data_IF_415600428350
#
_entry.id   IF_415600428350
#
_cell.length_a   1.000
_cell.length_b   1.000
_cell.length_c   1.000
_cell.angle_alpha   90.00
_cell.angle_beta   90.00
_cell.angle_gamma   90.00
#
_symmetry.space_group_name_H-M   'P 1'
#
loop_
_entity.id
_entity.type
_entity.pdbx_description
1 polymer ?
#
# COMPACT_ATOMS: atom_id res chain seq x y z
N UNK A 1 -0.35 -21.17 21.33
CA UNK A 1 -0.43 -20.80 20.90
C UNK A 1 -0.22 -20.55 21.03
N UNK A 2 0.04 -20.34 20.78
CA UNK A 2 0.26 -20.23 20.72
C UNK A 2 0.62 -19.38 20.23
N UNK A 3 0.89 -19.63 20.52
CA UNK A 3 1.24 -19.15 19.62
C UNK A 3 0.68 -17.95 18.48
N UNK A 4 0.62 -17.12 18.90
CA UNK A 4 0.68 -16.25 17.91
C UNK A 4 -0.91 -16.24 18.01
N UNK A 5 -1.89 -16.88 18.49
CA UNK A 5 -3.11 -16.45 18.45
C UNK A 5 -3.77 -16.10 16.96
N UNK A 6 -3.66 -17.02 15.87
CA UNK A 6 -3.28 -16.63 14.73
C UNK A 6 -4.51 -16.67 14.07
N UNK A 7 -5.85 -16.66 14.97
CA UNK A 7 -7.24 -16.79 14.26
C UNK A 7 -6.92 -15.74 13.07
N UNK A 8 -8.11 -15.88 12.08
CA UNK A 8 -8.37 -14.65 10.97
C UNK A 8 -8.27 -13.35 11.52
N UNK A 9 -7.94 -12.69 11.00
CA UNK A 9 -7.70 -10.89 10.97
C UNK A 9 -9.19 -10.60 9.81
N UNK A 10 -10.33 -10.19 10.20
CA UNK A 10 -11.28 -9.65 9.79
C UNK A 10 -11.07 -8.71 9.68
N UNK A 11 -11.57 -7.76 8.94
CA UNK A 11 -11.78 -6.26 8.58
C UNK A 11 -12.84 -5.96 7.41
N UNK A 12 -13.64 -4.43 7.75
CA UNK A 12 -14.49 -4.05 7.27
C UNK A 12 -14.10 -2.90 6.24
N UNK A 13 -14.36 -2.64 5.11
CA UNK A 13 -14.11 -1.53 4.14
C UNK A 13 -12.89 -1.08 4.36
N UNK A 14 -11.58 -2.02 4.60
CA UNK A 14 -10.45 -1.53 4.68
C UNK A 14 -9.43 -2.72 4.65
N UNK A 15 -8.23 -2.45 4.19
CA UNK A 15 -7.30 -4.16 4.09
C UNK A 15 -6.07 -3.98 4.87
N UNK A 16 -5.82 -4.43 5.13
CA UNK A 16 -4.43 -5.03 6.67
C UNK A 16 -3.32 -4.84 5.72
N UNK A 17 -2.12 -4.62 5.87
CA UNK A 17 -0.88 -4.76 5.11
C UNK A 17 -0.93 -5.51 4.44
N UNK A 18 -0.07 -5.05 3.03
CA UNK A 18 -0.11 -6.17 2.30
C UNK A 18 0.90 -7.03 2.19
N UNK A 19 1.06 -7.94 1.87
CA UNK A 19 2.51 -9.00 1.95
C UNK A 19 2.67 -9.49 0.29
N UNK A 20 4.05 -9.74 0.23
CA UNK A 20 4.49 -10.07 -0.74
C UNK A 20 4.25 -11.83 -1.32
N UNK A 21 3.61 -12.52 -0.49
CA UNK A 21 2.85 -13.80 -0.71
C UNK A 21 1.40 -13.50 -0.99
N UNK A 22 0.38 -12.37 -1.14
CA UNK A 22 -0.51 -12.28 -0.99
C UNK A 22 -1.61 -13.11 -0.17
N UNK A 23 -1.44 -12.92 1.06
CA UNK A 23 -2.11 -14.04 1.89
C UNK A 23 -3.49 -13.04 2.02
N UNK A 24 -4.16 -12.14 1.84
CA UNK A 24 -5.23 -11.62 1.86
C UNK A 24 -6.22 -12.58 0.83
N UNK A 25 -7.86 -12.52 1.60
CA UNK A 25 -8.62 -13.27 1.08
C UNK A 25 -10.01 -12.12 1.05
N UNK A 26 -10.36 -11.93 0.20
CA UNK A 26 -11.55 -10.93 -0.19
C UNK A 26 -12.51 -11.72 -0.01
N UNK A 27 -13.74 -11.12 0.73
CA UNK A 27 -14.84 -11.51 0.78
C UNK A 27 -16.16 -10.83 -0.05
N UNK A 28 -16.65 -10.84 -1.31
CA UNK A 28 -17.43 -10.05 -1.85
C UNK A 28 -18.82 -10.58 -1.79
N UNK A 29 -19.23 -9.51 -1.25
CA UNK A 29 -20.81 -10.08 -0.83
C UNK A 29 -21.71 -9.85 -2.30
N UNK A 30 -22.40 -11.07 -2.75
CA UNK A 30 -23.30 -10.81 -3.75
C UNK A 30 -25.10 -11.45 -3.33
N UNK A 31 -25.98 -10.87 -4.24
CA UNK A 31 -27.32 -10.92 -4.11
C UNK A 31 -27.56 -11.94 -4.82
N UNK A 32 -28.17 -12.89 -4.15
CA UNK A 32 -28.97 -14.07 -5.31
C UNK A 32 -30.18 -13.56 -5.37
N UNK A 33 -30.83 -14.55 -6.64
CA UNK A 33 -31.95 -14.06 -7.39
C UNK A 33 -32.83 -14.02 -5.77
N UNK A 34 -32.82 -14.63 -5.04
CA UNK A 34 -33.80 -15.05 -3.82
C UNK A 34 -33.54 -14.36 -2.81
N UNK A 35 -32.88 -12.94 -3.45
CA UNK A 35 -32.60 -11.99 -2.13
C UNK A 35 -31.55 -12.90 -0.70
N UNK A 36 -31.73 -13.63 -0.79
CA UNK A 36 -30.31 -14.18 -0.06
C UNK A 36 -28.94 -13.23 -0.28
N UNK A 37 -28.20 -12.82 0.41
CA UNK A 37 -26.82 -12.40 0.50
C UNK A 37 -25.68 -13.90 0.54
N UNK A 38 -24.73 -14.05 -0.33
CA UNK A 38 -23.50 -14.74 -0.24
C UNK A 38 -22.81 -14.29 -0.11
N UNK A 39 -21.52 -14.66 0.08
CA UNK A 39 -19.69 -14.30 -0.12
C UNK A 39 -19.03 -14.88 -0.53
N UNK A 40 -18.72 -14.68 -1.76
CA UNK A 40 -17.70 -15.00 -2.91
C UNK A 40 -15.75 -14.73 -2.08
N UNK A 41 -15.22 -15.81 -1.76
CA UNK A 41 -14.13 -15.69 -1.86
C UNK A 41 -13.32 -15.84 -2.60
N UNK A 42 -12.32 -14.75 -3.12
CA UNK A 42 -11.43 -14.51 -3.64
C UNK A 42 -9.71 -13.99 -3.63
N UNK A 43 -9.29 -14.08 -3.96
CA UNK A 43 -7.36 -13.67 -3.40
C UNK A 43 -7.95 -12.46 -4.45
N UNK A 44 -6.82 -10.47 -3.78
CA UNK A 44 -6.62 -10.11 -4.44
C UNK A 44 -5.89 -10.20 -5.63
N UNK A 45 -6.31 -9.12 -6.86
CA UNK A 45 -5.59 -8.91 -7.93
C UNK A 45 -4.52 -8.68 -8.01
N UNK A 46 -3.42 -8.62 -8.87
CA UNK A 46 -2.32 -7.54 -8.96
C UNK A 46 -2.59 -6.38 -9.21
N UNK A 47 -3.57 -5.68 -10.11
CA UNK A 47 -4.22 -4.26 -9.84
C UNK A 47 -4.61 -3.71 -8.93
N UNK A 48 -5.41 -5.27 -7.83
CA UNK A 48 -6.04 -4.16 -6.65
C UNK A 48 -5.10 -4.16 -5.60
N UNK A 49 -3.92 -4.60 -5.96
CA UNK A 49 -3.19 -4.35 -4.45
C UNK A 49 -2.21 -3.06 -5.11
N UNK A 50 -1.90 -2.56 -6.37
CA UNK A 50 -1.49 -1.69 -7.15
C UNK A 50 -2.47 -0.61 -6.52
N UNK A 51 -3.84 -0.33 -6.62
CA UNK A 51 -4.83 0.61 -6.38
C UNK A 51 -4.71 0.45 -4.61
N UNK A 52 -4.68 -0.10 -4.06
CA UNK A 52 -4.67 -0.36 -2.62
C UNK A 52 -3.06 0.59 -1.98
N UNK A 53 -1.86 0.37 -2.83
CA UNK A 53 -0.72 1.30 -2.65
C UNK A 53 -0.52 2.35 -2.95
N UNK A 54 -2.15 2.70 -3.89
CA UNK A 54 -2.37 4.24 -4.48
C UNK A 54 -1.40 4.99 -5.91
N UNK A 55 -0.81 3.54 -6.30
CA UNK A 55 -0.68 3.16 -7.56
C UNK A 55 -1.58 3.33 -8.50
N UNK A 56 -1.24 4.12 -10.36
CA UNK A 56 -2.24 3.71 -11.19
C UNK A 56 -2.69 2.45 -11.63
N UNK A 57 -3.52 1.77 -12.14
CA UNK A 57 -4.32 0.31 -12.34
C UNK A 57 -2.56 -0.23 -13.49
N UNK A 58 -2.58 0.53 -14.12
CA UNK A 58 -1.60 0.01 -15.39
C UNK A 58 -0.24 0.10 -15.10
N UNK A 59 0.11 0.81 -14.14
CA UNK A 59 1.47 0.69 -13.27
C UNK A 59 2.68 0.14 -14.02
N UNK A 60 2.52 -1.04 -13.70
CA UNK A 60 2.90 -2.18 -14.45
C UNK A 60 2.87 -3.13 -15.55
N UNK A 61 1.86 -2.52 -16.25
CA UNK A 61 1.56 -3.22 -17.86
C UNK A 61 2.74 -2.79 -19.05
N UNK A 62 3.63 -2.28 -18.80
CA UNK A 62 4.52 -2.01 -19.72
C UNK A 62 5.33 -3.07 -19.89
N UNK A 63 5.33 -3.61 -18.85
CA UNK A 63 6.44 -4.87 -19.15
C UNK A 63 6.02 -6.21 -18.61
N UNK A 64 6.04 -7.26 -19.18
CA UNK A 64 5.56 -8.79 -19.32
C UNK A 64 6.35 -8.88 -17.79
N UNK A 65 5.18 -9.93 -17.20
CA UNK A 65 5.89 -10.09 -16.05
C UNK A 65 4.78 -11.32 -15.21
N UNK A 66 5.09 -12.02 -14.22
CA UNK A 66 4.09 -12.88 -12.88
C UNK A 66 3.39 -12.30 -12.35
N UNK A 67 2.34 -12.46 -12.39
CA UNK A 67 1.79 -11.79 -10.84
C UNK A 67 1.93 -12.57 -10.11
N UNK A 68 2.50 -13.15 -9.62
CA UNK A 68 3.23 -13.64 -8.03
C UNK A 68 4.98 -12.42 -8.23
N UNK A 69 5.42 -12.23 -9.25
CA UNK A 69 6.55 -11.13 -8.84
C UNK A 69 5.73 -9.67 -8.91
N UNK A 70 4.37 -9.35 -9.19
CA UNK A 70 3.87 -8.52 -8.81
C UNK A 70 3.26 -8.07 -7.34
N UNK A 71 2.62 -9.67 -6.89
CA UNK A 71 2.36 -9.34 -5.43
C UNK A 71 3.72 -9.48 -4.50
N UNK A 72 4.78 -9.80 -4.80
CA UNK A 72 5.92 -9.58 -4.49
C UNK A 72 6.64 -8.04 -4.43
N UNK A 73 6.55 -7.66 -5.24
CA UNK A 73 6.77 -5.80 -5.47
C UNK A 73 5.75 -5.44 -4.75
N UNK A 74 4.42 -5.48 -4.67
CA UNK A 74 3.66 -4.36 -3.58
C UNK A 74 3.85 -4.75 -2.46
N UNK A 75 3.90 -5.76 -1.93
CA UNK A 75 4.12 -6.56 -0.73
C UNK A 75 5.41 -5.51 0.28
N UNK A 76 6.38 -5.24 -0.84
CA UNK A 76 7.70 -4.44 -0.48
C UNK A 76 7.54 -3.17 -0.41
N UNK A 77 7.03 -2.97 -1.14
CA UNK A 77 6.85 -1.44 -1.65
C UNK A 77 5.70 -0.46 -0.38
N UNK A 78 5.71 0.13 -0.26
CA UNK A 78 5.23 1.49 0.80
C UNK A 78 4.13 1.94 0.13
N UNK A 79 3.43 2.67 0.40
CA UNK A 79 2.21 3.59 0.49
C UNK A 79 2.39 4.62 -0.90
N UNK A 80 2.11 4.95 -1.71
CA UNK A 80 2.34 6.04 -2.13
C UNK A 80 1.74 7.20 -1.72
N UNK A 81 1.02 7.58 -1.25
CA UNK A 81 0.36 8.60 -0.80
C UNK A 81 1.20 8.80 0.35
N UNK A 82 1.57 7.51 1.24
CA UNK A 82 2.14 7.88 2.70
C UNK A 82 3.48 8.11 2.31
N UNK A 83 4.64 7.93 1.56
CA UNK A 83 5.66 8.04 1.02
C UNK A 83 5.49 9.42 0.09
N UNK A 84 4.82 9.81 -0.22
CA UNK A 84 5.00 11.04 -1.03
C UNK A 84 4.81 12.52 0.32
N UNK A 85 4.28 11.73 1.30
CA UNK A 85 3.99 12.88 2.31
C UNK A 85 4.72 13.35 3.32
N UNK A 86 5.74 11.86 3.24
CA UNK A 86 7.11 11.63 3.90
C UNK A 86 8.17 12.34 3.47
N UNK A 87 8.14 12.29 1.92
CA UNK A 87 9.27 12.64 1.08
C UNK A 87 8.99 14.69 1.14
N UNK A 88 8.00 14.98 0.87
CA UNK A 88 7.21 16.55 0.79
C UNK A 88 8.13 16.65 1.87
N UNK A 89 7.79 16.35 3.38
CA UNK A 89 8.13 17.04 4.33
C UNK A 89 9.72 17.26 4.59
N UNK A 90 10.71 15.58 4.31
CA UNK A 90 12.03 15.52 3.86
C UNK A 90 12.64 17.03 3.21
N UNK A 91 11.40 16.95 1.86
CA UNK A 91 12.20 18.11 0.74
C UNK A 91 12.21 19.62 1.56
N UNK A 92 11.13 19.89 2.02
CA UNK A 92 10.78 20.76 2.61
C UNK A 92 11.40 21.68 3.98
N UNK A 93 11.97 20.47 4.90
CA UNK A 93 13.68 20.70 5.54
C UNK A 93 14.69 20.84 5.08
N UNK A 94 14.77 20.04 3.80
CA UNK A 94 16.11 20.45 3.24
C UNK A 94 16.30 21.51 2.51
N UNK A 95 15.07 22.60 1.74
CA UNK A 95 14.75 23.50 0.94
C UNK A 95 14.98 24.80 2.55
N UNK A 96 14.64 24.42 3.60
CA UNK A 96 14.82 25.20 4.16
C UNK A 96 16.17 25.42 5.31
N UNK A 97 16.86 24.31 5.00
CA UNK A 97 18.11 24.47 5.59
C UNK A 97 18.95 25.02 4.30
N UNK A 98 18.75 24.87 2.53
CA UNK A 98 19.77 25.10 1.83
C UNK A 98 19.68 26.71 1.99
N UNK A 99 18.34 27.20 2.54
CA UNK A 99 18.16 28.63 2.32
C UNK A 99 18.84 29.44 3.17
N UNK A 100 18.63 29.05 4.17
CA UNK A 100 19.72 29.40 5.75
C UNK A 100 20.87 29.24 5.07
N UNK A 101 21.30 28.41 4.62
CA UNK A 101 22.89 28.25 4.34
C UNK A 101 23.44 29.35 3.34
N UNK A 102 22.64 29.63 2.21
CA UNK A 102 22.84 30.35 1.58
C UNK A 102 22.64 32.11 1.98
N UNK A 103 21.41 32.09 2.79
CA UNK A 103 20.86 33.49 3.03
C UNK A 103 21.37 33.48 4.63
N UNK A 104 21.18 32.87 5.38
CA UNK A 104 21.03 33.22 6.92
C UNK A 104 22.67 33.95 6.92
N UNK A 105 24.12 33.55 6.69
CA UNK A 105 24.77 34.30 6.38
C UNK A 105 25.66 33.39 7.96
N UNK A 106 25.06 33.64 9.01
CA UNK A 106 26.05 33.29 10.52
C UNK A 106 24.68 32.00 10.89
N UNK A 107 25.03 30.54 10.34
CA UNK A 107 24.27 29.54 10.29
C UNK A 107 25.07 29.46 12.00
N UNK A 108 23.87 29.04 13.24
CA UNK A 108 24.73 28.71 14.36
C UNK A 108 25.17 27.11 13.66
N UNK A 109 26.20 26.79 14.88
CA UNK A 109 26.71 25.60 14.58
C UNK A 109 24.89 24.40 15.51
N UNK A 110 24.82 23.27 14.71
CA UNK A 110 23.94 23.05 14.61
C UNK A 110 24.21 21.36 14.80
#
# INVERSE_FOLDING_TARGET
MQGGGKGALIQEDKSATLACGNDQTLFVPMQTEDGRVIYLARKLTPTECASLQGFEKDWCSLVPHKDSAEYKMWGNGMAFPCMLYIMEGVQQVLAERYLDTLFGGDAPDR
#
